data_IF_134268433681
#
_entry.id   IF_134268433681
#
_cell.length_a   1.000
_cell.length_b   1.000
_cell.length_c   1.000
_cell.angle_alpha   90.00
_cell.angle_beta   90.00
_cell.angle_gamma   90.00
#
_symmetry.space_group_name_H-M   'P 1'
#
loop_
_entity.id
_entity.type
_entity.pdbx_description
1 polymer ?
#
# COMPACT_ATOMS: atom_id res chain seq x y z
N UNK A 1 41.83 22.09 11.33
CA UNK A 1 40.47 22.21 11.69
C UNK A 1 40.01 20.83 10.76
N UNK A 2 39.60 19.72 11.90
CA UNK A 2 39.52 18.57 11.23
C UNK A 2 38.42 17.92 10.93
N UNK A 3 38.05 18.08 9.67
CA UNK A 3 36.52 17.57 9.63
C UNK A 3 36.63 16.36 9.75
N UNK A 4 35.06 16.06 10.05
CA UNK A 4 34.66 14.67 10.64
C UNK A 4 35.10 13.69 9.52
N UNK A 5 35.01 12.56 10.25
CA UNK A 5 35.93 11.31 8.73
C UNK A 5 34.68 11.35 8.04
N UNK A 6 33.17 10.96 8.79
CA UNK A 6 32.03 10.65 7.70
C UNK A 6 31.94 11.84 6.14
N UNK A 7 31.81 13.65 6.47
CA UNK A 7 31.64 14.60 5.63
C UNK A 7 32.41 14.89 4.72
N UNK A 8 33.97 14.77 4.44
CA UNK A 8 34.83 14.43 3.88
C UNK A 8 34.62 14.45 2.72
N UNK A 9 33.71 13.32 1.99
CA UNK A 9 33.96 13.15 0.76
C UNK A 9 33.08 13.87 -0.13
N UNK A 10 32.55 15.34 0.59
CA UNK A 10 32.05 16.43 -0.25
C UNK A 10 32.80 17.45 -1.22
N UNK A 11 33.94 17.58 -0.69
CA UNK A 11 34.96 18.61 -1.69
C UNK A 11 35.44 17.59 -2.90
N UNK A 12 35.38 16.01 -2.95
CA UNK A 12 36.15 16.27 -4.23
C UNK A 12 35.45 15.57 -5.46
N UNK A 13 34.21 14.92 -5.15
CA UNK A 13 33.11 14.81 -5.77
C UNK A 13 32.49 15.92 -6.87
N UNK A 14 32.86 16.98 -6.36
CA UNK A 14 31.54 17.70 -7.01
C UNK A 14 32.38 18.18 -8.19
N UNK A 15 33.48 18.01 -8.67
CA UNK A 15 34.57 18.22 -9.76
C UNK A 15 33.71 17.55 -10.79
N UNK A 16 33.75 16.47 -10.36
CA UNK A 16 33.35 14.29 -11.43
C UNK A 16 31.43 14.79 -12.15
N UNK A 17 30.77 15.57 -11.09
CA UNK A 17 29.40 15.40 -11.39
C UNK A 17 28.66 16.53 -11.87
N UNK A 18 29.41 17.97 -11.58
CA UNK A 18 28.94 18.95 -12.03
C UNK A 18 27.27 20.07 -11.29
N UNK A 19 27.05 19.14 -9.84
CA UNK A 19 26.30 19.72 -8.97
C UNK A 19 27.22 19.77 -7.69
N UNK A 20 26.38 20.42 -7.02
CA UNK A 20 27.00 20.08 -5.35
C UNK A 20 26.17 18.95 -4.69
N UNK A 21 27.35 17.92 -4.37
CA UNK A 21 26.82 16.98 -4.42
C UNK A 21 27.85 16.26 -3.02
N UNK A 22 27.05 15.63 -1.51
CA UNK A 22 27.78 14.81 -0.55
C UNK A 22 27.13 13.70 -0.45
N UNK A 23 28.30 12.89 -0.74
CA UNK A 23 28.00 11.25 0.04
C UNK A 23 28.37 11.02 1.25
N UNK A 24 27.48 10.43 1.93
CA UNK A 24 27.97 9.91 3.20
C UNK A 24 27.70 8.54 3.07
N UNK A 25 28.91 8.32 2.68
CA UNK A 25 29.62 6.98 3.28
C UNK A 25 30.94 6.80 4.32
N UNK A 26 30.61 5.79 5.02
CA UNK A 26 31.62 5.31 6.30
C UNK A 26 32.42 4.83 6.01
N UNK A 27 33.40 4.69 4.89
CA UNK A 27 34.36 4.14 4.59
C UNK A 27 35.35 4.06 3.09
N UNK A 28 36.69 4.41 2.92
CA UNK A 28 37.19 3.77 1.52
C UNK A 28 36.84 4.68 0.25
N UNK A 29 37.51 5.69 -0.46
CA UNK A 29 37.21 5.89 -2.12
C UNK A 29 37.86 4.65 -2.80
N UNK A 30 38.32 3.40 -2.41
CA UNK A 30 38.55 2.38 -3.12
C UNK A 30 37.37 2.03 -3.85
N UNK A 31 36.42 1.64 -3.24
CA UNK A 31 35.01 1.22 -3.42
C UNK A 31 34.33 2.10 -4.70
N UNK A 32 34.09 2.68 -4.39
CA UNK A 32 34.17 3.51 -6.03
C UNK A 32 34.62 3.44 -7.00
N UNK A 33 35.36 2.65 -7.36
CA UNK A 33 36.50 1.89 -8.40
C UNK A 33 35.81 0.97 -8.63
N UNK A 34 34.32 0.33 -8.56
CA UNK A 34 34.11 -1.20 -8.95
C UNK A 34 34.60 -0.91 -10.89
N UNK A 35 34.65 -1.57 -11.63
CA UNK A 35 34.92 -1.63 -13.03
C UNK A 35 33.73 -1.36 -13.21
N UNK A 36 33.63 -0.90 -14.67
CA UNK A 36 32.09 -0.93 -15.15
C UNK A 36 31.55 -2.31 -15.05
N UNK A 37 30.41 -2.54 -14.65
CA UNK A 37 29.65 -3.84 -14.74
C UNK A 37 28.87 -3.36 -16.24
N UNK A 38 29.42 -3.74 -17.44
CA UNK A 38 28.48 -3.71 -18.63
C UNK A 38 27.01 -4.26 -18.29
N UNK A 39 26.26 -3.06 -18.03
CA UNK A 39 24.67 -3.17 -17.70
C UNK A 39 24.94 -4.00 -19.39
N UNK A 40 24.54 -5.35 -19.32
CA UNK A 40 23.98 -6.58 -20.78
C UNK A 40 22.73 -6.29 -20.70
N UNK A 41 22.32 -5.95 -21.69
CA UNK A 41 20.97 -5.71 -22.43
C UNK A 41 20.47 -4.78 -21.85
N UNK A 42 19.84 -3.55 -22.74
CA UNK A 42 18.47 -2.75 -22.57
C UNK A 42 17.42 -3.89 -22.73
N UNK A 43 16.73 -4.44 -21.70
CA UNK A 43 15.32 -4.57 -21.81
C UNK A 43 14.72 -4.00 -22.44
N UNK A 44 14.06 -4.69 -23.56
CA UNK A 44 13.33 -3.49 -24.51
C UNK A 44 12.08 -4.08 -23.92
N UNK A 45 10.85 -3.33 -23.19
CA UNK A 45 9.66 -3.48 -23.35
C UNK A 45 8.94 -2.18 -23.52
N UNK A 46 8.90 -1.39 -25.07
CA UNK A 46 7.72 -0.70 -25.11
C UNK A 46 6.34 -1.11 -25.05
N UNK A 47 5.91 -0.66 -23.86
CA UNK A 47 4.59 -0.41 -24.37
C UNK A 47 3.56 0.22 -22.86
N UNK A 48 3.80 1.46 -22.94
CA UNK A 48 2.56 1.78 -21.61
C UNK A 48 1.46 1.11 -21.24
N UNK A 49 1.69 -0.12 -20.23
CA UNK A 49 0.97 -0.51 -19.65
C UNK A 49 0.12 0.60 -19.16
N UNK A 50 -1.02 0.70 -19.13
CA UNK A 50 -2.18 0.94 -18.03
C UNK A 50 -1.83 0.83 -16.60
N UNK A 51 -2.82 1.70 -15.56
CA UNK A 51 -2.16 1.18 -14.06
C UNK A 51 -2.71 0.11 -13.83
N UNK A 52 -1.93 -1.06 -13.14
CA UNK A 52 -1.61 -2.15 -13.06
C UNK A 52 -3.17 -2.63 -12.65
N UNK A 53 -3.58 -3.72 -13.93
CA UNK A 53 -4.98 -4.25 -13.51
C UNK A 53 -3.85 -5.70 -13.19
N UNK A 54 -4.28 -5.74 -11.76
CA UNK A 54 -3.92 -7.07 -10.83
C UNK A 54 -4.64 -8.17 -12.08
N UNK A 55 -3.58 -8.90 -12.22
CA UNK A 55 -3.85 -10.32 -13.07
C UNK A 55 -4.46 -11.43 -11.94
N UNK A 56 -4.88 -12.92 -11.94
CA UNK A 56 -5.38 -13.21 -11.75
C UNK A 56 -3.60 -14.16 -11.00
N UNK A 57 -2.94 -14.52 -11.74
CA UNK A 57 -1.20 -14.84 -11.46
C UNK A 57 -1.14 -13.85 -10.46
N UNK A 58 -0.76 -12.30 -10.61
CA UNK A 58 -0.33 -11.92 -9.31
C UNK A 58 -1.10 -11.76 -8.15
N UNK A 59 -2.64 -11.67 -8.38
CA UNK A 59 -3.43 -12.53 -7.24
C UNK A 59 -2.85 -14.25 -6.34
N UNK A 60 -2.54 -14.84 -7.25
CA UNK A 60 -2.19 -16.08 -6.74
C UNK A 60 -0.49 -16.32 -6.58
N UNK A 61 -0.22 -15.19 -7.14
CA UNK A 61 1.56 -15.28 -6.73
C UNK A 61 2.04 -14.56 -5.34
N UNK A 62 0.55 -13.85 -5.00
CA UNK A 62 0.95 -12.68 -3.43
C UNK A 62 0.12 -13.86 -2.40
N UNK A 63 -0.78 -14.66 -2.84
CA UNK A 63 -1.25 -15.48 -2.06
C UNK A 63 0.00 -16.17 -1.78
N UNK A 64 0.47 -17.30 -2.54
CA UNK A 64 1.49 -18.02 -2.28
C UNK A 64 2.91 -17.67 -1.55
N UNK A 65 3.25 -16.21 -1.82
CA UNK A 65 4.06 -15.70 -1.13
C UNK A 65 3.98 -15.84 0.55
N UNK A 66 2.76 -14.38 0.42
CA UNK A 66 2.34 -14.12 1.40
C UNK A 66 1.96 -15.35 2.54
N UNK A 67 1.04 -16.48 2.14
CA UNK A 67 0.36 -17.20 2.82
C UNK A 67 1.61 -18.63 3.62
N UNK A 68 1.96 -19.26 2.66
CA UNK A 68 2.99 -20.55 2.11
C UNK A 68 4.31 -19.89 2.81
N UNK A 69 4.85 -18.64 1.57
CA UNK A 69 6.27 -18.33 1.50
C UNK A 69 6.61 -18.16 3.07
N UNK A 70 5.86 -17.31 3.64
CA UNK A 70 6.14 -16.21 4.68
C UNK A 70 6.18 -17.18 6.30
N UNK A 71 4.83 -18.10 6.06
CA UNK A 71 5.03 -18.59 7.16
C UNK A 71 5.82 -19.58 7.37
N UNK A 72 6.33 -20.45 6.03
CA UNK A 72 7.41 -21.59 6.10
C UNK A 72 8.66 -20.83 6.41
N UNK A 73 8.65 -19.17 6.42
CA UNK A 73 9.75 -18.53 7.04
C UNK A 73 10.03 -18.31 8.28
N UNK A 74 8.92 -18.13 8.88
CA UNK A 74 8.21 -17.67 10.41
C UNK A 74 8.64 -18.98 11.33
N UNK A 75 8.16 -20.64 10.79
CA UNK A 75 7.68 -21.25 11.37
C UNK A 75 9.26 -21.57 11.75
N UNK A 76 10.31 -21.88 10.28
CA UNK A 76 11.68 -21.77 10.35
C UNK A 76 12.46 -20.97 11.38
N UNK A 77 12.20 -20.25 11.84
CA UNK A 77 12.97 -19.06 12.03
C UNK A 77 12.73 -19.10 13.46
N UNK A 78 11.50 -19.38 13.90
CA UNK A 78 10.75 -19.66 14.88
C UNK A 78 11.73 -20.75 15.40
N UNK A 79 11.31 -22.26 15.14
CA UNK A 79 12.11 -23.45 15.30
C UNK A 79 13.49 -23.23 15.80
N UNK A 80 13.98 -21.96 15.45
CA UNK A 80 15.29 -21.52 16.31
C UNK A 80 14.95 -21.28 17.94
N UNK A 81 14.60 -21.25 17.79
CA UNK A 81 13.75 -20.38 19.52
C UNK A 81 13.12 -21.61 20.22
N UNK A 82 13.22 -22.91 19.56
CA UNK A 82 12.10 -24.11 19.96
C UNK A 82 10.50 -24.16 19.86
N UNK A 83 10.11 -23.08 19.28
CA UNK A 83 8.65 -22.81 18.38
C UNK A 83 8.47 -24.26 17.41
N UNK A 84 8.28 -25.27 17.67
CA UNK A 84 7.82 -26.26 16.79
C UNK A 84 6.89 -26.01 15.47
N UNK A 85 5.79 -25.11 16.17
CA UNK A 85 4.41 -25.36 15.23
C UNK A 85 3.99 -23.79 15.07
N UNK A 86 3.91 -23.25 14.14
CA UNK A 86 3.88 -21.84 13.59
C UNK A 86 2.49 -21.95 12.41
N UNK A 87 1.65 -21.06 12.94
CA UNK A 87 0.19 -20.94 11.61
C UNK A 87 0.30 -19.18 12.22
N UNK A 88 -0.30 -18.46 11.15
CA UNK A 88 -0.74 -17.19 11.21
C UNK A 88 -1.90 -16.67 12.25
N UNK A 89 -3.27 -17.98 11.58
CA UNK A 89 -3.93 -18.22 12.38
C UNK A 89 -4.31 -18.41 13.88
N UNK A 90 -3.23 -18.86 14.50
CA UNK A 90 -3.03 -19.55 15.91
C UNK A 90 -2.77 -17.77 16.55
N UNK A 91 -1.45 -16.84 15.49
CA UNK A 91 -1.46 -15.90 16.16
C UNK A 91 -2.55 -14.71 16.18
N UNK A 92 -3.08 -14.76 15.13
CA UNK A 92 -5.08 -14.24 15.04
C UNK A 92 -5.79 -13.89 15.88
N UNK A 93 -6.13 -15.65 16.64
CA UNK A 93 -6.49 -16.25 17.25
C UNK A 93 -6.05 -16.01 18.71
N UNK A 94 -5.29 -16.13 19.40
CA UNK A 94 -4.79 -16.42 20.26
C UNK A 94 -4.01 -14.77 20.95
N UNK A 95 -4.38 -13.43 19.89
CA UNK A 95 -3.56 -12.17 20.47
C UNK A 95 -4.74 -11.84 20.84
N UNK A 96 -4.67 -10.99 21.89
CA UNK A 96 -5.39 -10.09 22.67
C UNK A 96 -4.92 -9.10 22.19
N UNK A 97 -4.25 -7.99 22.30
CA UNK A 97 -4.15 -7.02 21.44
C UNK A 97 -2.82 -6.90 20.38
N UNK A 98 -2.89 -6.36 19.51
CA UNK A 98 -2.24 -6.04 18.59
C UNK A 98 -1.44 -4.56 17.98
N UNK A 99 -0.05 -4.52 18.08
CA UNK A 99 -0.04 -3.31 18.37
C UNK A 99 0.87 -2.72 16.37
N UNK A 100 0.47 -1.89 16.48
CA UNK A 100 0.92 -1.39 14.60
C UNK A 100 1.62 0.03 14.91
N UNK A 101 2.71 -0.11 14.07
CA UNK A 101 3.41 0.77 13.54
C UNK A 101 2.96 1.94 12.19
N UNK A 102 2.09 0.86 11.52
CA UNK A 102 1.73 1.58 10.61
C UNK A 102 0.27 2.74 11.04
N UNK A 103 0.58 3.88 10.17
CA UNK A 103 -0.46 5.09 10.26
C UNK A 103 -1.86 4.77 10.01
N UNK A 104 -2.70 4.81 11.49
CA UNK A 104 -4.55 4.34 10.91
C UNK A 104 -5.12 4.86 10.29
N UNK A 105 -4.80 6.22 9.51
CA UNK A 105 -5.50 7.26 8.62
C UNK A 105 -5.10 7.00 7.03
N UNK A 106 -4.44 6.15 7.27
CA UNK A 106 -3.25 6.24 5.48
C UNK A 106 -3.25 4.91 4.82
N UNK A 107 -3.97 3.88 5.71
CA UNK A 107 -4.30 2.67 4.73
C UNK A 107 -5.29 2.75 3.93
N UNK A 108 -5.33 1.47 2.79
CA UNK A 108 -6.69 1.62 2.58
C UNK A 108 -7.65 0.91 3.33
N UNK A 109 -8.77 0.90 3.88
CA UNK A 109 -10.12 0.44 4.39
C UNK A 109 -9.92 -1.01 3.99
N UNK A 110 -9.68 -1.49 5.68
CA UNK A 110 -9.36 -2.88 5.90
C UNK A 110 -10.32 -3.42 6.96
N UNK A 111 -10.61 -5.14 6.95
CA UNK A 111 -11.18 -5.65 8.00
C UNK A 111 -10.32 -5.13 9.73
N UNK A 112 -11.09 -4.73 10.72
CA UNK A 112 -9.74 -4.59 11.36
C UNK A 112 -10.40 -4.90 12.58
N UNK A 113 -10.06 -5.80 13.92
CA UNK A 113 -10.31 -5.83 15.09
C UNK A 113 -10.30 -4.63 15.78
N UNK A 114 -11.06 -4.46 17.00
CA UNK A 114 -11.01 -3.76 18.24
C UNK A 114 -9.66 -4.15 18.84
N UNK A 115 -8.96 -4.97 18.36
CA UNK A 115 -7.40 -5.36 19.07
C UNK A 115 -6.75 -4.98 18.49
N UNK A 116 -6.55 -3.98 17.60
CA UNK A 116 -6.03 -3.57 16.79
C UNK A 116 -5.59 -1.87 17.05
N UNK A 117 -4.61 -1.47 17.85
CA UNK A 117 -4.09 -0.40 18.13
C UNK A 117 -2.81 -0.05 17.34
N UNK A 118 -3.34 1.48 16.67
CA UNK A 118 -2.35 2.20 16.07
C UNK A 118 -1.82 3.06 16.47
N UNK A 119 -0.21 2.68 16.92
CA UNK A 119 0.92 3.71 17.86
C UNK A 119 1.67 3.96 16.72
N UNK A 120 1.64 4.08 15.45
CA UNK A 120 2.38 4.53 14.22
C UNK A 120 2.47 6.01 13.81
N UNK A 121 1.07 6.88 14.34
CA UNK A 121 1.24 8.19 13.99
C UNK A 121 1.58 9.52 14.78
N UNK A 122 3.10 9.77 15.18
CA UNK A 122 3.49 9.91 15.79
C UNK A 122 4.98 10.77 14.85
N UNK A 123 5.50 12.17 15.12
CA UNK A 123 6.57 12.77 14.96
C UNK A 123 7.68 13.13 16.49
N UNK A 124 8.63 12.16 15.89
CA UNK A 124 10.07 12.96 17.07
C UNK A 124 10.43 13.98 16.89
N UNK A 125 10.42 15.08 17.84
CA UNK A 125 11.79 15.73 17.92
C UNK A 125 13.36 15.72 17.16
N UNK A 126 13.49 16.75 15.84
CA UNK A 126 14.37 16.26 15.35
C UNK A 126 15.84 17.12 16.20
N UNK A 127 16.76 16.56 16.21
CA UNK A 127 18.00 16.67 16.69
C UNK A 127 18.71 17.89 16.29
N UNK A 128 19.96 17.98 16.58
CA UNK A 128 21.44 19.26 16.09
C UNK A 128 21.61 18.31 14.63
N UNK A 129 21.92 18.50 13.79
CA UNK A 129 23.20 18.83 12.64
C UNK A 129 24.49 19.04 13.19
N UNK A 130 25.62 18.44 12.61
CA UNK A 130 26.83 19.04 13.26
C UNK A 130 27.12 20.23 12.08
N UNK A 131 27.91 21.20 12.47
CA UNK A 131 27.67 22.58 12.00
C UNK A 131 28.44 22.65 10.52
N UNK A 132 28.93 21.60 10.02
CA UNK A 132 29.86 21.22 8.64
C UNK A 132 28.95 20.77 7.70
N UNK A 133 27.75 19.96 8.07
CA UNK A 133 26.70 19.47 7.32
C UNK A 133 25.79 20.78 7.38
N UNK A 134 25.62 21.52 7.94
CA UNK A 134 24.40 22.59 8.24
C UNK A 134 25.00 23.77 7.08
N UNK A 135 25.99 23.94 7.18
CA UNK A 135 27.14 25.16 6.28
C UNK A 135 26.64 24.89 4.87
N UNK A 136 26.75 22.98 4.57
CA UNK A 136 26.18 22.32 3.69
C UNK A 136 25.08 22.85 3.15
N UNK A 137 24.38 22.33 3.55
CA UNK A 137 22.83 22.59 3.46
C UNK A 137 22.13 23.83 3.13
N UNK A 138 22.92 24.60 3.72
CA UNK A 138 22.14 26.44 4.27
C UNK A 138 22.84 27.27 2.83
N UNK A 139 23.54 26.44 1.93
CA UNK A 139 24.40 27.50 0.63
C UNK A 139 22.84 27.89 0.03
N UNK A 140 22.61 29.34 -0.43
CA UNK A 140 21.76 30.22 -0.83
C UNK A 140 21.99 29.88 -2.03
N UNK A 141 23.19 29.72 -2.83
CA UNK A 141 23.45 30.09 -4.07
C UNK A 141 22.53 28.55 -4.79
N UNK A 142 22.11 27.78 -4.22
CA UNK A 142 21.23 26.47 -4.53
C UNK A 142 19.83 26.67 -4.69
N UNK A 143 18.77 26.13 -5.04
CA UNK A 143 16.99 25.73 -4.94
C UNK A 143 16.87 25.55 -4.09
N UNK A 144 17.37 24.31 -3.54
CA UNK A 144 17.21 24.13 -2.05
C UNK A 144 17.78 22.38 -2.55
N UNK A 145 17.33 21.42 -1.72
CA UNK A 145 18.31 19.90 -1.32
C UNK A 145 17.59 18.99 -1.86
N UNK A 146 17.58 18.04 -2.52
CA UNK A 146 17.16 16.73 -2.66
C UNK A 146 17.99 15.74 -1.86
N UNK A 147 16.91 14.88 -0.86
CA UNK A 147 18.17 13.97 -0.12
C UNK A 147 17.65 12.79 -0.86
N UNK A 148 18.75 11.68 -0.52
CA UNK A 148 18.76 10.36 -1.32
C UNK A 148 19.01 8.97 -0.64
N UNK A 149 18.17 8.52 -0.45
CA UNK A 149 18.24 6.88 0.71
C UNK A 149 17.64 5.78 0.18
N UNK A 150 18.72 4.96 0.36
CA UNK A 150 18.15 3.00 -0.52
C UNK A 150 18.65 2.80 0.29
N UNK A 151 19.10 3.02 1.74
CA UNK A 151 19.82 1.78 2.87
C UNK A 151 21.44 1.37 2.15
N UNK A 152 21.47 0.13 1.68
CA UNK A 152 22.80 -0.59 0.87
C UNK A 152 23.03 -0.67 0.19
N UNK A 153 21.67 -0.47 -0.95
CA UNK A 153 21.31 -0.69 -2.51
C UNK A 153 22.05 0.80 -3.36
N UNK A 154 23.28 0.73 -4.38
CA UNK A 154 23.37 1.80 -5.28
C UNK A 154 23.19 1.33 -6.63
N UNK A 155 22.66 2.36 -7.52
CA UNK A 155 22.16 2.24 -8.84
C UNK A 155 23.37 3.35 -9.57
N UNK A 156 23.94 2.80 -10.37
CA UNK A 156 25.00 4.00 -11.19
C UNK A 156 23.78 5.10 -11.87
N UNK A 157 23.32 5.06 -12.28
CA UNK A 157 22.09 5.92 -12.99
C UNK A 157 21.78 7.11 -12.08
N UNK A 158 21.77 7.00 -10.50
CA UNK A 158 21.34 7.95 -9.70
C UNK A 158 22.57 9.09 -9.95
N UNK A 159 23.76 8.42 -10.27
CA UNK A 159 24.47 9.73 -10.31
C UNK A 159 25.00 10.93 -11.69
N UNK A 160 24.24 9.75 -12.71
CA UNK A 160 24.03 10.59 -14.23
C UNK A 160 22.97 11.92 -13.84
N UNK A 161 21.79 11.24 -13.24
CA UNK A 161 20.93 12.16 -13.22
C UNK A 161 21.20 13.64 -12.34
N UNK A 162 21.72 13.40 -11.54
CA UNK A 162 22.74 14.45 -10.73
C UNK A 162 22.92 16.06 -11.27
N UNK A 163 23.69 15.59 -12.83
CA UNK A 163 24.35 16.15 -13.72
C UNK A 163 22.74 16.94 -14.09
N UNK A 164 21.93 16.95 -14.38
CA UNK A 164 20.85 17.72 -15.08
C UNK A 164 20.01 18.50 -14.02
N UNK A 165 20.49 18.50 -12.68
CA UNK A 165 19.83 19.51 -11.38
C UNK A 165 21.53 20.24 -10.81
N UNK A 166 22.30 20.70 -11.69
CA UNK A 166 23.07 21.95 -11.34
C UNK A 166 22.71 22.94 -10.29
N UNK A 167 21.36 23.66 -9.97
CA UNK A 167 20.58 24.28 -9.09
C UNK A 167 20.53 23.78 -8.02
N UNK A 168 20.85 22.42 -7.97
CA UNK A 168 20.25 21.75 -6.56
C UNK A 168 21.82 20.94 -5.96
N UNK A 169 21.37 20.60 -4.50
CA UNK A 169 22.27 20.54 -3.47
C UNK A 169 21.83 18.87 -3.62
N UNK A 170 22.97 17.60 -3.61
CA UNK A 170 22.35 16.78 -3.17
C UNK A 170 22.74 15.98 -2.22
N UNK A 171 22.01 15.14 -1.14
CA UNK A 171 22.93 14.84 -0.38
C UNK A 171 22.26 13.08 -0.37
N UNK A 172 23.48 12.43 -0.95
CA UNK A 172 23.16 11.02 -1.13
C UNK A 172 23.76 9.94 0.12
N UNK A 173 22.89 9.27 0.89
CA UNK A 173 23.32 8.31 2.22
C UNK A 173 23.42 7.20 1.23
N UNK A 174 24.35 6.53 1.67
CA UNK A 174 24.63 4.69 1.20
C UNK A 174 25.62 4.40 2.50
N UNK A 175 24.96 2.86 2.68
CA UNK A 175 25.53 2.73 4.35
C UNK A 175 26.38 1.55 3.70
N UNK A 176 27.60 1.92 4.64
CA UNK A 176 28.76 1.01 4.75
C UNK A 176 28.98 0.41 6.43
N UNK A 177 29.08 1.73 7.18
CA UNK A 177 29.47 1.23 8.44
C UNK A 177 28.63 2.07 9.27
N UNK A 178 27.83 3.26 8.77
CA UNK A 178 27.04 4.33 9.77
C UNK A 178 26.35 4.79 9.09
N UNK A 179 24.83 5.66 9.90
CA UNK A 179 24.12 6.12 9.81
C UNK A 179 24.52 7.57 9.28
N UNK A 180 23.45 8.61 8.14
CA UNK A 180 23.46 9.75 8.09
C UNK A 180 22.46 10.29 8.64
N UNK A 181 22.35 11.94 9.23
CA UNK A 181 21.44 12.43 10.42
C UNK A 181 20.36 12.81 9.34
N UNK A 182 19.54 11.26 8.90
CA UNK A 182 18.31 11.30 7.40
C UNK A 182 17.37 12.22 8.21
N UNK A 183 16.69 12.16 9.46
CA UNK A 183 15.83 12.62 10.17
C UNK A 183 15.79 14.48 10.01
N UNK A 184 17.03 14.76 10.10
CA UNK A 184 17.53 16.50 10.43
C UNK A 184 17.18 16.69 8.83
N UNK A 185 18.66 15.66 8.21
CA UNK A 185 18.22 16.09 6.74
C UNK A 185 16.89 16.33 5.96
N UNK A 186 16.26 15.48 6.36
CA UNK A 186 14.65 15.90 5.38
C UNK A 186 13.93 17.12 6.04
N UNK A 187 14.22 17.12 7.43
CA UNK A 187 13.19 18.24 8.03
C UNK A 187 14.25 19.45 7.79
N UNK A 188 15.25 19.69 7.17
CA UNK A 188 15.46 21.17 6.92
C UNK A 188 15.42 21.58 6.11
N UNK A 189 15.24 23.04 6.38
CA UNK A 189 14.22 24.19 5.24
C UNK A 189 14.71 24.45 3.67
N UNK A 190 15.40 23.38 3.33
CA UNK A 190 15.81 23.77 2.33
C UNK A 190 15.38 22.81 1.00
N UNK A 191 15.01 21.61 1.99
CA UNK A 191 14.91 19.89 1.84
C UNK A 191 13.84 20.32 0.91
N UNK A 192 13.79 19.96 -0.58
CA UNK A 192 12.91 19.79 -1.27
C UNK A 192 12.02 18.60 -1.67
N UNK A 193 12.75 17.20 -1.74
CA UNK A 193 12.45 16.08 -1.88
C UNK A 193 13.21 15.59 -1.53
N UNK A 194 12.80 14.21 -1.37
CA UNK A 194 13.16 13.07 -0.54
C UNK A 194 12.95 11.56 -1.16
N UNK A 195 14.23 10.83 -2.72
CA UNK A 195 14.09 10.33 -3.32
C UNK A 195 14.32 8.43 -2.41
N UNK A 196 13.55 8.13 -1.79
CA UNK A 196 13.82 6.42 -1.56
C UNK A 196 13.07 5.29 -1.91
N UNK A 197 13.52 4.36 -1.18
CA UNK A 197 12.75 3.05 -1.21
C UNK A 197 11.40 3.24 -0.80
N UNK A 198 11.38 3.97 0.43
CA UNK A 198 9.17 3.47 0.20
C UNK A 198 9.40 2.70 1.57
N UNK A 199 10.18 2.28 2.43
CA UNK A 199 10.06 1.80 3.57
C UNK A 199 9.39 2.76 4.45
N UNK A 200 8.38 1.60 5.60
CA UNK A 200 7.32 2.60 6.46
C UNK A 200 7.95 3.62 6.94
N UNK A 201 9.16 3.56 7.86
CA UNK A 201 9.92 4.65 8.40
C UNK A 201 10.05 5.57 7.73
N UNK A 202 11.05 5.81 6.16
CA UNK A 202 10.92 6.75 5.54
C UNK A 202 9.79 7.62 4.93
N UNK A 203 8.87 6.90 5.01
CA UNK A 203 7.27 7.64 4.67
C UNK A 203 7.29 8.42 6.10
N UNK A 204 7.16 8.50 6.88
CA UNK A 204 6.66 8.52 7.99
C UNK A 204 7.44 9.90 8.59
N UNK A 205 9.37 9.42 8.23
CA UNK A 205 9.91 10.69 8.77
C UNK A 205 9.47 11.64 7.37
N UNK A 206 9.34 11.49 6.57
CA UNK A 206 8.56 12.38 5.13
C UNK A 206 7.95 13.13 5.75
N UNK A 207 6.40 12.71 6.10
CA UNK A 207 5.41 13.08 6.61
C UNK A 207 5.49 14.30 7.54
N UNK A 208 6.53 14.03 8.75
CA UNK A 208 6.78 14.61 9.41
C UNK A 208 7.33 16.22 9.33
N UNK A 209 8.55 15.36 8.72
CA UNK A 209 9.36 16.98 8.04
C UNK A 209 8.31 17.49 6.85
N UNK A 210 7.54 17.18 6.27
CA UNK A 210 6.19 18.09 5.48
C UNK A 210 6.95 17.65 3.82
N UNK A 211 7.99 16.71 3.75
CA UNK A 211 9.16 16.37 2.31
C UNK A 211 8.75 15.49 1.51
N UNK A 212 8.29 15.67 0.55
CA UNK A 212 7.93 15.13 -0.64
C UNK A 212 8.04 13.91 -1.15
N UNK A 213 7.73 12.94 -1.51
CA UNK A 213 8.52 11.67 -2.14
C UNK A 213 8.25 10.98 -3.26
N UNK A 214 10.05 11.05 -3.98
CA UNK A 214 10.14 9.72 -4.79
C UNK A 214 10.24 9.18 -4.22
N UNK A 215 9.48 7.96 -5.26
CA UNK A 215 9.65 6.43 -4.59
C UNK A 215 9.83 5.35 -5.53
N UNK A 216 11.30 4.79 -5.37
CA UNK A 216 11.86 3.86 -6.49
C UNK A 216 11.89 2.24 -5.35
N UNK A 217 10.19 1.90 -5.73
CA UNK A 217 9.88 0.36 -4.54
C UNK A 217 10.80 -0.87 -5.15
N UNK A 218 11.77 -1.58 -4.14
CA UNK A 218 11.93 -3.17 -4.66
C UNK A 218 11.48 -3.87 -4.39
N UNK A 219 11.05 -4.11 -3.11
CA UNK A 219 9.88 -5.53 -2.86
C UNK A 219 9.27 -5.04 -1.86
N UNK A 220 8.05 -6.24 -1.34
CA UNK A 220 7.46 -6.17 -0.44
C UNK A 220 6.27 -4.85 0.08
N UNK A 221 6.87 -4.62 1.22
CA UNK A 221 5.82 -3.56 1.66
C UNK A 221 5.75 -2.15 1.02
N UNK A 222 7.33 -1.93 0.31
CA UNK A 222 7.41 -0.86 -0.27
C UNK A 222 6.59 -0.58 -1.42
N UNK A 223 6.35 -1.39 -2.34
CA UNK A 223 5.30 -1.52 -3.41
C UNK A 223 3.53 -0.59 -2.85
N UNK A 224 3.19 -1.60 -1.94
CA UNK A 224 1.93 -1.12 -1.67
C UNK A 224 2.32 0.63 -1.00
N UNK A 225 3.04 0.97 0.04
CA UNK A 225 3.72 2.00 0.38
C UNK A 225 3.62 3.39 -0.25
N UNK A 226 4.49 3.33 -1.91
CA UNK A 226 4.29 3.82 -2.85
C UNK A 226 3.59 4.11 -3.25
N UNK A 227 2.20 3.02 -4.00
CA UNK A 227 1.08 3.22 -4.27
C UNK A 227 0.09 4.23 -3.42
N UNK A 228 0.39 3.94 -2.44
CA UNK A 228 -0.83 4.56 -1.52
C UNK A 228 -0.17 6.34 -1.15
N UNK A 229 1.33 6.24 -1.23
CA UNK A 229 1.61 7.51 -1.35
C UNK A 229 1.55 8.63 -2.67
N UNK A 230 1.29 7.88 -3.83
CA UNK A 230 0.98 8.43 -4.74
C UNK A 230 -0.60 8.71 -4.51
N UNK A 231 -1.26 8.11 -4.52
CA UNK A 231 -2.64 8.26 -3.95
C UNK A 231 -2.94 9.26 -2.91
N UNK A 232 -2.35 9.77 -2.31
CA UNK A 232 -2.26 10.67 -1.59
C UNK A 232 -1.76 12.13 -1.83
N UNK A 233 -1.22 11.91 -3.08
CA UNK A 233 -1.11 13.21 -3.84
C UNK A 233 0.46 13.60 -3.28
N UNK A 234 1.04 13.54 -2.65
CA UNK A 234 2.59 14.10 -2.34
C UNK A 234 4.28 13.40 -2.53
N UNK A 235 3.43 12.20 -3.05
CA UNK A 235 4.76 11.38 -4.14
C UNK A 235 4.50 10.75 -5.07
N UNK A 236 5.50 10.52 -6.19
CA UNK A 236 5.34 9.78 -7.36
C UNK A 236 6.52 8.12 -7.29
N UNK A 237 5.74 7.32 -7.84
CA UNK A 237 6.48 6.13 -7.85
C UNK A 237 7.18 6.00 -9.21
N UNK A 238 8.30 5.42 -8.79
CA UNK A 238 9.11 4.87 -10.19
C UNK A 238 8.97 3.08 -10.59
N UNK A 239 8.75 3.14 -11.53
CA UNK A 239 8.82 1.19 -11.73
C UNK A 239 10.28 0.69 -11.75
N UNK A 240 11.21 0.21 -11.51
CA UNK A 240 12.14 -0.42 -11.33
C UNK A 240 12.75 -0.83 -12.85
N UNK A 241 11.62 -1.84 -13.82
CA UNK A 241 11.96 -1.88 -15.02
C UNK A 241 11.93 -1.05 -16.28
N UNK A 242 11.04 0.03 -15.89
CA UNK A 242 11.15 1.46 -16.93
C UNK A 242 12.60 2.54 -16.56
N UNK A 243 13.28 2.32 -15.71
CA UNK A 243 14.09 2.96 -14.38
C UNK A 243 15.33 3.38 -15.62
N UNK A 244 15.03 4.93 -16.53
CA UNK A 244 16.14 5.34 -16.57
C UNK A 244 16.17 7.02 -16.31
N UNK A 245 17.28 7.23 -16.93
CA UNK A 245 17.98 8.76 -16.44
C UNK A 245 16.77 9.76 -16.36
N UNK A 246 15.74 9.75 -17.89
CA UNK A 246 15.33 10.68 -18.50
C UNK A 246 14.12 10.54 -17.64
N UNK A 247 13.31 9.51 -16.99
CA UNK A 247 12.41 9.17 -16.39
C UNK A 247 12.65 9.93 -15.43
N UNK A 248 13.68 9.67 -14.70
CA UNK A 248 13.94 9.82 -13.13
C UNK A 248 14.20 11.54 -12.71
N UNK A 249 14.87 12.05 -14.19
CA UNK A 249 14.89 13.23 -13.96
C UNK A 249 13.89 14.34 -14.72
N UNK A 250 12.51 13.56 -15.55
CA UNK A 250 10.90 13.74 -15.66
C UNK A 250 10.78 14.42 -14.69
N UNK A 251 10.51 13.47 -13.53
CA UNK A 251 9.72 13.23 -12.31
C UNK A 251 10.39 14.02 -11.03
N UNK A 252 11.50 14.73 -11.09
CA UNK A 252 12.11 15.26 -10.10
C UNK A 252 11.74 16.09 -10.42
N UNK A 253 11.80 16.87 -11.77
CA UNK A 253 11.56 18.09 -12.02
C UNK A 253 10.19 18.56 -12.19
N UNK A 254 8.86 17.61 -12.14
CA UNK A 254 8.04 17.94 -12.01
C UNK A 254 7.48 17.59 -10.78
N UNK A 255 8.47 17.04 -9.61
CA UNK A 255 7.84 17.42 -8.51
C UNK A 255 8.45 18.42 -7.34
N UNK A 256 9.52 19.39 -7.75
CA UNK A 256 10.28 19.96 -7.28
C UNK A 256 9.88 21.65 -7.60
N UNK A 257 8.87 21.28 -9.24
CA UNK A 257 8.34 22.52 -9.84
C UNK A 257 6.74 23.04 -9.21
N UNK A 258 5.78 21.77 -8.97
CA UNK A 258 4.77 21.43 -8.77
C UNK A 258 4.44 21.87 -7.19
N UNK A 259 4.12 22.94 -6.52
CA UNK A 259 4.06 23.07 -5.06
C UNK A 259 2.56 22.53 -4.27
N UNK A 260 2.01 21.78 -5.37
CA UNK A 260 1.02 20.76 -5.10
C UNK A 260 1.30 19.50 -4.41
N UNK A 261 2.42 18.94 -4.62
CA UNK A 261 3.35 17.89 -3.54
C UNK A 261 3.27 18.53 -2.12
N UNK A 262 4.08 19.48 -2.11
CA UNK A 262 4.18 19.99 -0.64
C UNK A 262 3.00 20.41 0.29
N UNK A 263 1.96 21.21 -0.37
CA UNK A 263 0.61 21.54 0.14
C UNK A 263 -0.22 20.27 0.49
N UNK A 264 -0.24 19.13 -0.48
CA UNK A 264 -0.41 18.04 0.13
C UNK A 264 0.09 17.48 1.54
N UNK A 265 1.29 17.47 1.36
CA UNK A 265 2.09 16.67 2.43
C UNK A 265 2.17 17.21 3.77
N UNK A 266 1.89 18.70 3.40
CA UNK A 266 1.01 19.54 4.61
C UNK A 266 -0.02 19.30 5.27
N UNK A 267 -1.09 18.98 4.55
CA UNK A 267 -2.47 18.76 4.64
C UNK A 267 -2.21 17.27 5.43
N UNK A 268 -1.76 16.58 5.08
CA UNK A 268 -1.18 14.87 5.41
C UNK A 268 -0.80 14.55 6.60
N UNK A 269 0.36 15.37 7.03
CA UNK A 269 0.77 15.96 8.70
C UNK A 269 -0.17 16.00 9.16
N UNK A 270 -1.05 17.19 9.15
CA UNK A 270 -2.23 17.86 9.84
C UNK A 270 -3.18 16.94 10.33
N UNK A 271 -3.39 15.92 9.80
CA UNK A 271 -4.24 14.56 9.71
C UNK A 271 -3.47 13.87 10.58
N UNK A 272 -2.19 13.58 10.30
CA UNK A 272 -1.26 12.68 10.98
C UNK A 272 -1.26 12.29 12.52
N UNK A 273 -1.25 13.78 13.08
CA UNK A 273 -0.93 14.23 14.12
C UNK A 273 -2.02 14.80 15.04
N UNK A 274 -3.53 14.57 14.21
CA UNK A 274 -4.51 15.09 14.81
C UNK A 274 -5.09 13.89 15.68
N UNK A 275 -4.69 13.75 16.73
CA UNK A 275 -5.06 12.76 17.34
C UNK A 275 -5.61 12.87 18.81
N UNK A 276 -6.54 12.18 19.21
CA UNK A 276 -7.55 12.39 20.74
C UNK A 276 -6.14 12.59 21.76
N UNK A 277 -5.22 11.15 21.82
CA UNK A 277 -4.13 10.64 22.18
C UNK A 277 -2.90 10.65 21.47
N UNK A 278 -1.65 10.98 22.66
CA UNK A 278 -0.34 10.45 21.71
C UNK A 278 -0.37 9.37 21.38
N UNK A 279 0.26 8.66 20.74
CA UNK A 279 0.27 7.16 19.84
C UNK A 279 0.57 6.55 20.97
N UNK A 280 1.99 7.29 21.58
CA UNK A 280 3.35 6.53 22.40
C UNK A 280 2.83 6.02 23.79
N UNK A 281 1.24 7.11 24.56
CA UNK A 281 0.66 7.41 25.47
C UNK A 281 -0.81 6.41 25.46
N UNK A 282 -1.28 6.23 24.17
CA UNK A 282 -2.29 5.26 23.53
C UNK A 282 -1.67 3.90 24.00
N UNK A 283 -0.26 3.93 23.45
CA UNK A 283 0.55 2.46 23.29
C UNK A 283 0.66 2.16 24.73
N UNK A 284 0.84 2.98 25.51
CA UNK A 284 1.45 2.74 27.44
C UNK A 284 -0.18 2.49 27.74
N UNK A 285 -1.31 3.36 27.40
CA UNK A 285 -2.33 3.35 28.60
C UNK A 285 -3.04 1.62 27.95
N UNK A 286 -3.12 1.16 26.62
CA UNK A 286 -3.28 -0.29 26.37
C UNK A 286 -2.46 -1.34 26.77
N UNK A 287 -0.76 -1.13 26.74
CA UNK A 287 -0.51 -2.04 27.36
C UNK A 287 -0.44 -2.27 28.81
N UNK A 288 -0.68 -1.16 29.84
CA UNK A 288 -1.13 -1.03 31.05
C UNK A 288 -2.64 -2.07 31.64
N UNK A 289 -3.34 -1.57 30.49
CA UNK A 289 -4.89 -2.07 30.75
C UNK A 289 -5.22 -3.63 30.81
N UNK A 290 -4.01 -4.39 29.49
CA UNK A 290 -3.98 -5.37 29.59
C UNK A 290 -2.99 -5.82 31.27
N UNK A 291 -2.23 -5.44 30.98
CA UNK A 291 -1.77 -6.31 32.48
C UNK A 291 -2.63 -5.82 34.19
N UNK A 292 -3.55 -5.01 34.15
CA UNK A 292 -4.25 -4.62 35.03
C UNK A 292 -5.33 -5.85 34.93
N UNK A 293 -5.82 -6.15 33.48
CA UNK A 293 -6.73 -7.27 33.12
C UNK A 293 -6.21 -8.32 32.90
N UNK A 294 -6.49 -9.31 33.97
CA UNK A 294 -6.27 -10.92 33.61
C UNK A 294 -7.26 -11.72 32.81
N UNK A 295 -8.08 -10.97 32.09
CA UNK A 295 -9.22 -11.64 31.11
C UNK A 295 -8.58 -11.74 30.38
N UNK A 296 -8.25 -12.77 29.60
CA UNK A 296 -8.20 -12.99 28.66
C UNK A 296 -9.61 -12.67 27.18
N UNK A 297 -10.24 -12.10 27.50
CA UNK A 297 -11.11 -11.70 25.80
C UNK A 297 -10.45 -11.29 24.64
N UNK A 298 -10.79 -12.48 23.87
CA UNK A 298 -10.42 -12.13 22.56
C UNK A 298 -11.99 -12.02 21.45
N UNK A 299 -11.23 -11.34 20.69
CA UNK A 299 -12.26 -10.80 19.18
C UNK A 299 -12.03 -10.86 17.95
N UNK A 300 -11.10 -12.65 17.83
CA UNK A 300 -11.42 -12.54 16.46
C UNK A 300 -11.96 -12.41 15.36
N UNK A 301 -11.70 -11.43 14.19
CA UNK A 301 -12.44 -11.16 13.15
C UNK A 301 -12.26 -12.71 12.44
N UNK A 302 -13.76 -13.42 11.70
CA UNK A 302 -14.28 -13.98 11.53
C UNK A 302 -13.33 -14.64 10.31
N UNK A 303 -12.74 -13.53 9.42
CA UNK A 303 -11.78 -13.64 8.49
C UNK A 303 -10.40 -14.49 8.80
N UNK A 304 -10.14 -13.98 9.99
CA UNK A 304 -8.93 -15.06 10.77
C UNK A 304 -9.12 -16.35 10.49
N UNK A 305 -9.97 -17.24 10.15
CA UNK A 305 -10.06 -18.61 10.53
C UNK A 305 -11.15 -18.56 9.15
N UNK A 306 -11.05 -17.71 8.26
CA UNK A 306 -11.09 -18.39 6.87
C UNK A 306 -9.88 -18.82 5.92
N UNK A 307 -10.28 -19.53 4.79
CA UNK A 307 -9.06 -19.83 4.12
C UNK A 307 -9.18 -18.98 2.53
N UNK A 308 -8.48 -18.89 1.92
CA UNK A 308 -8.05 -17.86 0.54
C UNK A 308 -9.58 -18.29 0.03
N UNK A 309 -9.89 -18.96 -0.29
CA UNK A 309 -11.00 -19.79 -1.15
C UNK A 309 -12.24 -19.21 -0.75
N UNK A 310 -12.65 -19.13 0.98
CA UNK A 310 -14.04 -18.35 1.50
C UNK A 310 -13.58 -17.34 1.35
N UNK A 311 -12.27 -16.29 1.66
CA UNK A 311 -12.33 -15.52 1.78
C UNK A 311 -12.57 -14.14 0.35
N UNK A 312 -12.22 -15.23 -0.82
CA UNK A 312 -12.22 -14.62 -2.22
C UNK A 312 -13.64 -14.57 -2.91
N UNK A 313 -14.47 -15.35 -1.76
CA UNK A 313 -15.57 -16.22 -2.34
C UNK A 313 -15.92 -17.18 -3.40
N UNK A 314 -14.56 -17.65 -4.11
CA UNK A 314 -14.11 -18.31 -5.22
C UNK A 314 -15.16 -20.07 -5.09
N UNK A 315 -15.17 -20.10 -3.84
CA UNK A 315 -16.25 -21.54 -3.44
C UNK A 315 -17.69 -21.03 -4.40
N UNK A 316 -17.88 -19.72 -3.51
CA UNK A 316 -19.48 -19.61 -3.91
C UNK A 316 -20.09 -18.92 -5.62
N UNK A 317 -19.00 -18.51 -6.05
CA UNK A 317 -18.43 -18.37 -7.46
C UNK A 317 -18.54 -19.70 -8.51
N UNK A 318 -17.83 -20.39 -7.76
CA UNK A 318 -17.85 -21.84 -8.97
C UNK A 318 -18.82 -22.34 -8.48
N UNK A 319 -19.54 -22.27 -7.58
CA UNK A 319 -21.78 -23.07 -7.64
C UNK A 319 -22.21 -22.13 -8.07
N UNK A 320 -21.99 -20.65 -8.06
CA UNK A 320 -22.38 -19.90 -8.91
C UNK A 320 -22.82 -20.56 -10.93
N UNK A 321 -20.89 -20.51 -11.11
CA UNK A 321 -20.51 -20.89 -12.17
C UNK A 321 -21.87 -22.19 -12.94
N UNK A 322 -21.68 -22.58 -11.63
CA UNK A 322 -22.23 -24.51 -12.25
C UNK A 322 -23.41 -24.40 -11.87
N UNK A 323 -24.47 -23.92 -11.17
CA UNK A 323 -26.17 -23.51 -11.11
C UNK A 323 -26.37 -22.64 -12.01
N UNK A 324 -26.07 -21.48 -12.61
CA UNK A 324 -26.90 -20.41 -12.91
C UNK A 324 -26.83 -21.03 -14.69
N UNK A 325 -26.36 -21.53 -15.25
CA UNK A 325 -26.33 -21.97 -16.88
C UNK A 325 -27.49 -22.85 -16.77
N UNK A 326 -26.94 -23.80 -15.87
CA UNK A 326 -28.39 -25.07 -15.32
C UNK A 326 -29.88 -24.79 -15.34
N UNK A 327 -29.85 -23.67 -14.56
CA UNK A 327 -31.02 -22.77 -14.60
C UNK A 327 -31.87 -22.36 -15.59
N UNK A 328 -30.52 -21.58 -16.30
CA UNK A 328 -30.94 -21.04 -17.44
C UNK A 328 -31.52 -22.00 -19.06
N UNK A 329 -30.75 -23.19 -18.81
CA UNK A 329 -31.04 -23.97 -19.78
C UNK A 329 -32.50 -24.62 -19.05
N UNK A 330 -32.58 -24.92 -17.90
CA UNK A 330 -34.15 -25.81 -17.65
C UNK A 330 -35.35 -24.40 -18.04
N UNK A 331 -35.16 -23.22 -18.00
CA UNK A 331 -35.87 -22.18 -18.04
C UNK A 331 -36.19 -22.09 -19.57
N UNK A 332 -35.27 -22.11 -20.79
CA UNK A 332 -35.61 -22.01 -21.78
C UNK A 332 -35.78 -23.47 -22.35
N UNK A 333 -35.72 -24.60 -21.66
CA UNK A 333 -36.29 -26.14 -22.28
C UNK A 333 -37.99 -26.02 -22.25
N UNK A 334 -38.08 -24.86 -20.84
CA UNK A 334 -39.37 -25.08 -20.13
C UNK A 334 -40.61 -24.09 -21.56
N UNK A 335 -39.58 -23.15 -21.69
CA UNK A 335 -40.09 -21.96 -22.52
C UNK A 335 -40.09 -22.49 -24.12
N UNK A 336 -39.60 -22.75 -24.57
CA UNK A 336 -39.58 -23.37 -25.92
C UNK A 336 -40.44 -24.80 -25.92
N UNK A 337 -40.78 -26.10 -24.95
CA UNK A 337 -41.87 -26.52 -24.50
C UNK A 337 -43.33 -25.95 -24.28
N UNK A 338 -42.91 -24.89 -24.22
CA UNK A 338 -44.76 -23.67 -23.83
C UNK A 338 -44.34 -23.48 -25.27
N UNK A 339 -43.86 -22.57 -26.00
CA UNK A 339 -43.91 -22.30 -27.45
C UNK A 339 -44.03 -23.31 -28.23
N UNK A 340 -43.67 -24.58 -28.07
CA UNK A 340 -43.70 -26.01 -29.27
C UNK A 340 -45.09 -26.20 -29.32
N UNK A 341 -45.79 -26.50 -27.85
CA UNK A 341 -46.95 -27.38 -27.25
C UNK A 341 -48.24 -26.13 -26.71
N UNK A 342 -48.41 -25.31 -27.17
CA UNK A 342 -49.69 -24.32 -26.74
C UNK A 342 -51.13 -25.27 -26.51
N UNK A 343 -50.86 -26.36 -27.05
CA UNK A 343 -52.00 -27.17 -26.25
C UNK A 343 -52.15 -27.77 -25.21
N UNK A 344 -51.14 -28.05 -24.47
CA UNK A 344 -51.03 -28.38 -23.48
C UNK A 344 -51.58 -27.56 -21.86
N UNK A 345 -51.58 -26.68 -21.93
CA UNK A 345 -51.75 -25.61 -21.47
C UNK A 345 -53.58 -25.22 -21.39
N UNK A 346 -54.79 -26.42 -21.87
CA UNK A 346 -56.14 -26.21 -21.16
C UNK A 346 -55.86 -26.43 -19.75
N UNK A 347 -56.53 -25.80 -19.30
CA UNK A 347 -56.70 -26.28 -17.83
C UNK A 347 -58.15 -27.57 -18.17
N UNK A 348 -57.87 -28.41 -17.59
CA UNK A 348 -59.12 -29.87 -17.90
C UNK A 348 -60.78 -29.11 -17.29
N UNK A 349 -60.88 -28.32 -17.54
CA UNK A 349 -62.80 -27.67 -17.23
C UNK A 349 -63.25 -29.07 -17.89
N UNK A 350 -63.40 -30.03 -16.94
CA UNK A 350 -64.71 -31.40 -16.84
C UNK A 350 -65.40 -30.73 -17.12
N UNK A 351 -66.36 -31.27 -18.71
CA UNK A 351 -67.76 -30.91 -19.11
C UNK A 351 -68.30 -31.74 -18.12
N UNK A 352 -68.97 -31.63 -16.73
CA UNK A 352 -69.63 -32.53 -16.53
C UNK A 352 -70.04 -32.33 -14.97
N UNK A 353 -70.96 -31.28 -14.53
CA UNK A 353 -71.92 -30.86 -13.74
C UNK A 353 -72.43 -29.51 -14.42
N UNK A 354 -73.39 -30.52 -14.97
CA UNK A 354 -74.92 -29.51 -15.11
C UNK A 354 -75.94 -30.18 -13.85
N UNK A 355 -75.72 -29.58 -12.79
CA UNK A 355 -77.37 -29.17 -12.40
C UNK A 355 -77.39 -28.43 -11.48
N UNK A 356 -78.49 -27.73 -11.30
CA UNK A 356 -79.26 -26.47 -10.31
C UNK A 356 -78.55 -25.36 -10.34
N UNK A 357 -79.63 -24.49 -11.42
CA UNK A 357 -80.11 -23.48 -10.72
C UNK A 357 -80.41 -22.09 -11.58
N UNK A 358 -81.53 -21.94 -11.94
CA UNK A 358 -82.02 -20.98 -12.18
C UNK A 358 -83.63 -20.57 -12.61
N UNK A 359 -84.96 -20.80 -11.92
CA UNK A 359 -85.92 -20.85 -12.43
C UNK A 359 -86.51 -19.45 -13.30
N UNK A 360 -87.05 -19.51 -14.04
CA UNK A 360 -87.69 -18.18 -14.88
C UNK A 360 -88.55 -17.61 -13.98
N UNK A 361 -88.27 -16.43 -13.74
CA UNK A 361 -89.41 -15.51 -13.00
C UNK A 361 -90.43 -15.57 -14.09
N UNK A 362 -91.54 -16.42 -14.11
CA UNK A 362 -92.76 -15.22 -14.90
C UNK A 362 -93.70 -15.04 -14.03
N UNK A 363 -93.92 -13.91 -14.71
CA UNK A 363 -95.10 -12.71 -14.00
C UNK A 363 -96.72 -13.23 -14.14
N UNK A 364 -97.42 -13.55 -12.83
CA UNK A 364 -98.67 -13.49 -12.98
C UNK A 364 -99.01 -11.76 -12.30
N UNK A 365 -99.43 -10.76 -13.11
CA UNK A 365 -100.38 -9.64 -12.71
C UNK A 365 -101.85 -9.94 -12.06
N UNK A 366 -101.75 -8.84 -11.25
CA UNK A 366 -103.35 -9.39 -10.31
C UNK A 366 -104.29 -8.52 -10.85
N UNK A 367 -105.40 -9.12 -10.74
CA UNK A 367 -106.63 -9.01 -10.61
C UNK A 367 -107.16 -9.17 -9.85
N UNK A 368 -108.43 -7.61 -9.55
CA UNK A 368 -109.52 -7.51 -8.39
C UNK A 368 -110.92 -7.98 -8.87
N UNK A 369 -111.55 -8.23 -7.48
CA UNK A 369 -113.04 -7.89 -7.85
C UNK A 369 -113.68 -9.31 -7.94
N UNK A 370 -114.71 -10.33 -6.76
CA UNK A 370 -116.02 -10.02 -5.81
C UNK A 370 -115.11 -11.20 -4.50
#
# INVERSE_FOLDING_TARGET
MLATPAFSIALDQNRRFGAKVAMYTTTDPSVLQSPERTLEEPCRLTELLPPPQETAVDLLMEYYILEHLSAFWMAKTLSLFGIAHFEWSDIYNETQLTFSDYPDRYSWPTTVSNQMVYTGAFCTEVGRVPEDLEAFMSDSTKKGLIYVAFGSMVVDAFFEMFRHFPDYIFIFSFKLKGWAPQREIIAHKRTVLFFTHGGLKSLKEAICAETPLLVLPFFADQIPNAVNMRHLGFAESLIKTELSTEVMVAQIRKMVTNRAYKEKIKKIKAIFVDRVMDPQEEGVFWTERILRSSRGLTFPIRGSTMTYVEILNLDVLALASLTLPLLLWRLLEVTVIRQSFPSLERPLLHPGFASASSEPTSKVTPKPST
#
